data_IF_047795284721
#
_entry.id   IF_047795284721
#
_cell.length_a   1.000
_cell.length_b   1.000
_cell.length_c   1.000
_cell.angle_alpha   90.00
_cell.angle_beta   90.00
_cell.angle_gamma   90.00
#
_symmetry.space_group_name_H-M   'P 1'
#
loop_
_entity.id
_entity.type
_entity.pdbx_description
1 polymer ?
#
# COMPACT_ATOMS: atom_id res chain seq x y z
N UNK A 1 2.99 -56.02 14.24
CA UNK A 1 4.13 -55.36 13.90
C UNK A 1 3.50 -55.05 12.27
N UNK A 2 2.76 -55.55 11.64
CA UNK A 2 2.34 -55.08 10.12
C UNK A 2 0.96 -54.00 10.66
N UNK A 3 0.66 -54.11 11.05
CA UNK A 3 -0.46 -53.24 11.31
C UNK A 3 0.36 -52.18 11.79
N UNK A 4 0.99 -52.04 12.62
CA UNK A 4 1.97 -50.33 13.13
C UNK A 4 2.41 -49.62 12.13
N UNK A 5 3.12 -51.09 11.18
CA UNK A 5 3.76 -49.84 9.63
C UNK A 5 3.01 -49.45 8.69
N UNK A 6 1.40 -50.34 8.98
CA UNK A 6 0.20 -49.38 7.87
C UNK A 6 -0.13 -48.53 8.55
N UNK A 7 -0.47 -47.98 9.78
CA UNK A 7 -0.71 -47.42 10.68
C UNK A 7 0.09 -46.01 10.38
N UNK A 8 1.81 -46.10 10.48
CA UNK A 8 2.34 -45.07 10.26
C UNK A 8 2.74 -44.25 8.95
N UNK A 9 2.59 -45.50 7.88
CA UNK A 9 2.69 -45.28 5.97
C UNK A 9 1.46 -44.25 6.07
N UNK A 10 -0.07 -44.77 6.28
CA UNK A 10 -1.34 -43.88 6.36
C UNK A 10 -1.19 -42.69 6.57
N UNK A 11 -0.38 -42.20 8.28
CA UNK A 11 -0.52 -41.22 8.68
C UNK A 11 0.75 -40.61 8.18
N UNK A 12 1.71 -40.85 7.19
CA UNK A 12 2.25 -40.06 6.64
C UNK A 12 2.13 -39.57 5.33
N UNK A 13 1.23 -40.52 4.58
CA UNK A 13 -0.04 -40.15 3.29
C UNK A 13 -0.82 -39.25 3.47
N UNK A 14 -1.62 -39.41 4.60
CA UNK A 14 -2.37 -38.07 5.08
C UNK A 14 -1.58 -36.83 5.17
N UNK A 15 -0.65 -36.42 6.05
CA UNK A 15 0.20 -35.61 6.37
C UNK A 15 0.64 -34.87 4.83
N UNK A 16 1.08 -35.68 4.04
CA UNK A 16 1.44 -35.55 2.65
C UNK A 16 0.39 -34.86 2.03
N UNK A 17 -0.73 -35.56 2.10
CA UNK A 17 -1.47 -34.86 1.12
C UNK A 17 -2.71 -33.94 1.72
N UNK A 18 -2.57 -33.22 2.86
CA UNK A 18 -3.39 -32.09 3.70
C UNK A 18 -1.83 -31.04 3.55
N UNK A 19 -0.34 -31.60 3.12
CA UNK A 19 0.10 -30.56 3.05
C UNK A 19 0.37 -29.98 1.50
N UNK A 20 -0.02 -31.27 0.73
CA UNK A 20 0.18 -30.76 -0.69
C UNK A 20 -1.28 -29.79 -0.90
N UNK A 21 -2.67 -30.32 -0.58
CA UNK A 21 -3.79 -29.60 -0.46
C UNK A 21 -3.42 -28.12 -0.10
N UNK A 22 -3.40 -27.87 1.04
CA UNK A 22 -2.77 -26.52 1.65
C UNK A 22 -1.73 -25.72 0.55
N UNK A 23 -0.45 -26.34 -0.16
CA UNK A 23 0.10 -25.68 -0.82
C UNK A 23 -0.72 -25.29 -1.91
N UNK A 24 -1.51 -25.85 -2.35
CA UNK A 24 -2.33 -25.74 -3.65
C UNK A 24 -3.13 -24.71 -3.12
N UNK A 25 -3.99 -24.72 -2.06
CA UNK A 25 -4.93 -23.80 -1.62
C UNK A 25 -4.40 -22.18 -1.44
N UNK A 26 -2.90 -22.29 -1.11
CA UNK A 26 -2.14 -20.92 -0.83
C UNK A 26 -1.92 -20.65 -2.16
N UNK A 27 -1.67 -20.99 -3.43
CA UNK A 27 -1.01 -21.23 -4.77
C UNK A 27 -2.17 -20.42 -5.25
N UNK A 28 -3.87 -20.88 -5.38
CA UNK A 28 -4.40 -20.54 -6.02
C UNK A 28 -5.03 -19.23 -5.27
N UNK A 29 -4.81 -19.14 -4.02
CA UNK A 29 -5.20 -17.68 -3.06
C UNK A 29 -4.41 -16.64 -3.58
N UNK A 30 -3.15 -17.41 -3.76
CA UNK A 30 -2.21 -15.91 -4.29
C UNK A 30 -2.31 -15.41 -5.37
N UNK A 31 -2.66 -16.36 -6.58
CA UNK A 31 -3.24 -16.21 -7.64
C UNK A 31 -4.09 -15.29 -7.97
N UNK A 32 -5.36 -15.50 -7.17
CA UNK A 32 -6.71 -15.11 -6.99
C UNK A 32 -6.12 -13.13 -6.29
N UNK A 33 -5.53 -13.23 -5.06
CA UNK A 33 -5.32 -11.84 -4.95
C UNK A 33 -4.58 -11.03 -6.12
N UNK A 34 -3.39 -11.86 -6.96
CA UNK A 34 -2.69 -10.89 -7.99
C UNK A 34 -3.85 -10.30 -8.75
N UNK A 35 -4.59 -11.63 -9.51
CA UNK A 35 -5.72 -11.00 -10.40
C UNK A 35 -6.53 -9.82 -10.04
N UNK A 36 -6.93 -9.81 -8.39
CA UNK A 36 -7.62 -8.68 -8.55
C UNK A 36 -7.34 -7.64 -8.42
N UNK A 37 -5.55 -7.12 -7.82
CA UNK A 37 -4.98 -6.56 -7.69
C UNK A 37 -4.58 -5.61 -9.20
N UNK A 38 -4.50 -6.69 -10.13
CA UNK A 38 -4.49 -6.44 -11.88
C UNK A 38 -5.49 -5.38 -12.29
N UNK A 39 -6.62 -5.89 -11.65
CA UNK A 39 -8.01 -5.32 -12.23
C UNK A 39 -8.29 -4.33 -11.49
N UNK A 40 -8.03 -3.57 -10.08
CA UNK A 40 -8.27 -3.14 -9.67
C UNK A 40 -6.68 -1.59 -10.27
N UNK A 41 -5.46 -2.07 -10.39
CA UNK A 41 -4.94 -1.10 -11.49
C UNK A 41 -5.33 -0.64 -12.44
N UNK A 42 -5.81 -1.38 -13.27
CA UNK A 42 -6.40 -1.16 -14.67
C UNK A 42 -7.36 -0.65 -14.47
N UNK A 43 -8.61 -1.08 -13.71
CA UNK A 43 -9.68 0.34 -13.59
C UNK A 43 -9.44 1.80 -13.53
N UNK A 44 -8.03 1.36 -12.47
CA UNK A 44 -7.94 3.18 -12.07
C UNK A 44 -6.92 3.92 -13.46
N UNK A 45 -6.06 3.29 -14.18
CA UNK A 45 -5.54 3.18 -15.31
C UNK A 45 -6.00 3.92 -16.55
N UNK A 46 -7.06 2.66 -17.26
CA UNK A 46 -7.51 2.52 -18.17
C UNK A 46 -8.04 4.27 -18.46
N UNK A 47 -9.24 4.58 -17.75
CA UNK A 47 -9.53 5.60 -18.06
C UNK A 47 -8.55 7.26 -18.34
N UNK A 48 -7.48 6.99 -18.02
CA UNK A 48 -6.21 7.74 -18.46
C UNK A 48 -5.92 7.56 -19.57
N UNK A 49 -5.76 6.02 -19.73
CA UNK A 49 -4.94 6.22 -21.07
C UNK A 49 -5.73 6.36 -22.39
N UNK A 50 -7.01 5.95 -21.93
CA UNK A 50 -8.21 6.27 -23.74
C UNK A 50 -8.56 7.85 -23.50
N UNK A 51 -8.48 8.62 -22.20
CA UNK A 51 -7.81 10.11 -22.24
C UNK A 51 -6.75 10.94 -23.29
N UNK A 52 -6.01 10.11 -23.24
CA UNK A 52 -4.85 9.86 -23.50
C UNK A 52 -4.80 9.50 -25.18
N UNK A 53 -5.01 8.03 -25.24
CA UNK A 53 -5.38 7.92 -26.85
C UNK A 53 -6.84 8.96 -27.53
N UNK A 54 -7.27 9.61 -27.05
CA UNK A 54 -8.60 10.12 -27.86
C UNK A 54 -8.27 11.53 -28.36
N UNK A 55 -7.10 12.15 -27.30
CA UNK A 55 -6.37 13.32 -27.50
C UNK A 55 -5.16 12.90 -28.40
N UNK A 56 -4.66 11.91 -28.66
CA UNK A 56 -3.50 11.88 -29.05
C UNK A 56 -2.42 12.71 -28.54
N UNK A 57 -2.79 12.11 -27.11
CA UNK A 57 -1.34 12.54 -26.23
C UNK A 57 -1.40 14.71 -26.14
N UNK A 58 -2.14 15.06 -27.14
CA UNK A 58 -2.62 16.63 -26.97
C UNK A 58 -3.29 16.95 -25.46
N UNK A 59 -2.62 16.79 -24.29
CA UNK A 59 -3.55 16.87 -22.86
C UNK A 59 -3.46 17.81 -22.39
N UNK A 60 -4.54 18.61 -21.74
CA UNK A 60 -4.72 20.16 -21.43
C UNK A 60 -3.36 20.26 -19.92
N UNK A 61 -3.44 21.13 -19.36
CA UNK A 61 -2.42 21.28 -17.84
C UNK A 61 -3.18 20.48 -17.39
N UNK A 62 -4.71 20.32 -16.64
CA UNK A 62 -5.75 19.95 -15.65
C UNK A 62 -5.75 18.36 -16.14
N UNK A 63 -5.38 17.90 -17.67
CA UNK A 63 -5.31 16.74 -17.49
C UNK A 63 -4.01 15.91 -17.32
N UNK A 64 -3.27 16.73 -17.82
CA UNK A 64 -1.40 16.44 -17.07
C UNK A 64 -1.24 16.21 -16.33
N UNK A 65 -1.99 17.10 -15.36
CA UNK A 65 -1.95 17.06 -13.73
C UNK A 65 -2.87 15.39 -13.20
N UNK A 66 -3.88 15.60 -13.69
CA UNK A 66 -4.61 14.40 -13.38
C UNK A 66 -4.06 12.66 -13.84
N UNK A 67 -3.43 12.58 -14.92
CA UNK A 67 -2.21 11.65 -15.44
C UNK A 67 -0.93 11.40 -14.05
N UNK A 68 -0.49 12.37 -13.75
CA UNK A 68 0.55 12.78 -12.63
C UNK A 68 0.09 12.00 -11.23
N UNK A 69 -1.23 12.22 -10.94
CA UNK A 69 -2.01 12.09 -9.64
C UNK A 69 -2.22 10.75 -9.48
N UNK A 70 -2.92 10.37 -10.76
CA UNK A 70 -3.31 8.59 -11.07
C UNK A 70 -1.87 7.72 -11.00
N UNK A 71 -0.93 8.01 -11.68
CA UNK A 71 0.13 7.53 -11.75
C UNK A 71 1.49 7.37 -10.51
N UNK A 72 1.03 8.57 -9.52
CA UNK A 72 1.88 8.70 -8.48
C UNK A 72 0.71 7.79 -7.39
N UNK A 73 -0.78 7.72 -7.47
CA UNK A 73 -1.72 6.66 -7.04
C UNK A 73 -1.35 5.25 -6.70
N UNK A 74 -0.95 4.68 -8.07
CA UNK A 74 -0.76 3.43 -8.79
C UNK A 74 0.85 3.27 -8.36
N UNK A 75 1.87 4.14 -8.22
CA UNK A 75 3.11 3.91 -7.63
C UNK A 75 3.04 3.41 -6.06
N UNK A 76 1.53 3.96 -5.35
CA UNK A 76 1.38 4.22 -4.10
C UNK A 76 0.91 2.57 -3.67
N UNK A 77 0.29 1.99 -4.56
CA UNK A 77 -0.75 1.10 -4.41
C UNK A 77 0.53 -0.46 -4.50
N UNK A 78 1.61 0.00 -5.63
CA UNK A 78 2.61 -0.73 -5.74
C UNK A 78 3.64 -0.80 -4.50
N UNK A 79 4.08 -0.42 -3.77
CA UNK A 79 5.12 0.39 -2.99
C UNK A 79 4.78 0.47 -1.43
N UNK A 80 3.78 0.91 -1.45
CA UNK A 80 3.14 1.17 0.27
C UNK A 80 1.84 0.45 0.61
N UNK A 81 1.89 -0.84 0.33
CA UNK A 81 0.58 -1.72 0.50
C UNK A 81 -0.23 -1.78 1.53
N UNK A 82 0.73 -1.41 2.41
CA UNK A 82 0.09 -1.06 4.15
C UNK A 82 -0.47 -0.01 4.28
N UNK A 83 -0.78 0.99 3.46
CA UNK A 83 -0.86 2.41 3.22
C UNK A 83 -2.41 2.65 2.65
N UNK A 84 -3.32 1.97 2.35
CA UNK A 84 -4.27 1.69 0.81
C UNK A 84 -5.26 2.04 1.71
N UNK A 85 -5.98 2.47 3.00
CA UNK A 85 -6.62 2.81 3.86
C UNK A 85 -6.97 4.03 2.77
N UNK A 86 -8.61 4.22 2.80
CA UNK A 86 -9.37 5.03 1.21
C UNK A 86 -8.97 6.38 2.10
N UNK A 87 -9.14 6.68 3.20
CA UNK A 87 -9.22 7.86 4.04
C UNK A 87 -7.25 8.34 4.06
N UNK A 88 -6.46 7.67 3.87
CA UNK A 88 -5.21 8.30 3.64
C UNK A 88 -5.37 8.48 2.52
N UNK A 89 -5.39 7.22 0.95
CA UNK A 89 -5.05 7.81 -0.12
C UNK A 89 -5.90 8.66 -0.38
N UNK A 90 -7.12 9.65 0.03
CA UNK A 90 -7.55 10.94 0.00
C UNK A 90 -6.77 11.60 -0.09
N UNK A 91 -6.11 11.71 1.18
CA UNK A 91 -5.26 12.60 1.92
C UNK A 91 -4.00 12.87 1.17
N UNK A 92 -3.38 12.06 0.92
CA UNK A 92 -2.24 12.19 0.02
C UNK A 92 -2.55 12.92 -1.52
N UNK A 93 -3.65 12.39 -1.89
CA UNK A 93 -3.70 12.94 -3.34
C UNK A 93 -3.77 14.37 -3.07
N UNK A 94 -4.83 14.91 -2.10
CA UNK A 94 -5.33 16.43 -1.83
C UNK A 94 -4.20 16.94 -1.87
N UNK A 95 -2.80 16.14 -0.98
CA UNK A 95 -1.78 16.95 -0.74
C UNK A 95 -0.46 17.31 -1.59
N UNK A 96 -0.65 16.29 -2.66
CA UNK A 96 -0.40 16.27 -3.74
C UNK A 96 -1.25 17.17 -5.11
N UNK A 97 -2.23 17.49 -5.19
CA UNK A 97 -3.12 18.51 -5.90
C UNK A 97 -2.53 19.74 -5.18
N UNK A 98 -2.02 20.19 -3.95
CA UNK A 98 -1.76 21.17 -3.49
C UNK A 98 -0.37 21.65 -3.92
N UNK A 99 0.63 20.58 -4.24
CA UNK A 99 1.94 20.75 -4.66
C UNK A 99 2.92 20.19 -4.06
N UNK A 100 2.21 19.55 -2.40
CA UNK A 100 3.17 18.62 -1.98
C UNK A 100 3.78 17.44 -1.93
N UNK A 101 4.93 17.38 -1.95
CA UNK A 101 5.61 16.11 -2.85
C UNK A 101 5.53 14.74 -1.31
N UNK A 102 4.73 14.03 -1.72
CA UNK A 102 4.48 12.89 -0.52
C UNK A 102 4.85 11.65 -1.29
N UNK A 103 5.63 11.20 -0.14
CA UNK A 103 6.21 9.56 -0.74
C UNK A 103 5.84 8.48 1.00
N UNK A 104 5.46 7.72 -0.18
CA UNK A 104 5.30 6.05 0.94
C UNK A 104 6.01 5.01 1.21
N UNK A 105 6.02 5.00 2.31
CA UNK A 105 7.38 3.67 2.19
C UNK A 105 6.60 2.60 3.63
N UNK A 106 6.74 1.46 2.82
CA UNK A 106 6.38 0.67 3.27
C UNK A 106 7.34 -0.94 3.24
N UNK A 107 7.72 -1.02 4.87
CA UNK A 107 8.97 -1.73 5.59
C UNK A 107 8.48 -2.55 6.16
N UNK A 108 6.95 -2.69 6.49
CA UNK A 108 6.75 -3.68 7.07
C UNK A 108 5.97 -3.32 8.81
N UNK A 109 5.74 -4.25 9.56
CA UNK A 109 5.68 -3.86 10.96
C UNK A 109 4.02 -3.64 11.18
N UNK A 110 3.25 -2.60 10.12
CA UNK A 110 1.71 -2.57 10.49
C UNK A 110 0.89 -3.89 10.39
N UNK A 111 1.24 -5.45 9.77
CA UNK A 111 0.45 -6.44 9.75
C UNK A 111 0.28 -6.80 11.82
N UNK A 112 1.19 -6.44 12.40
CA UNK A 112 1.08 -7.16 13.41
C UNK A 112 0.47 -6.37 14.55
N UNK A 113 -0.13 -4.89 14.20
CA UNK A 113 -1.01 -4.09 14.73
C UNK A 113 -2.78 -4.47 14.88
N UNK A 114 -3.32 -3.84 16.09
CA UNK A 114 -4.87 -4.31 15.78
C UNK A 114 -5.62 -2.96 14.98
N UNK A 115 -6.57 -3.93 14.55
CA UNK A 115 -7.23 -2.62 13.42
C UNK A 115 -7.91 -1.80 13.95
N UNK A 116 -8.08 -1.37 15.08
CA UNK A 116 -8.08 -0.30 16.27
C UNK A 116 -7.12 0.50 16.46
N UNK A 117 -6.25 0.01 16.11
CA UNK A 117 -4.64 1.08 16.26
C UNK A 117 -3.98 1.18 14.76
N UNK A 118 -4.71 0.90 14.00
CA UNK A 118 -4.27 1.21 12.62
C UNK A 118 -4.96 2.09 12.25
N UNK A 119 -6.24 2.38 12.94
CA UNK A 119 -7.53 3.11 12.72
C UNK A 119 -6.96 4.52 13.34
N UNK A 120 -6.22 4.49 14.24
CA UNK A 120 -6.01 5.43 15.10
C UNK A 120 -4.52 5.89 14.47
N UNK A 121 -3.58 5.57 14.25
CA UNK A 121 -2.51 5.47 12.99
C UNK A 121 -2.71 6.50 11.99
N UNK A 122 -3.67 5.64 11.05
CA UNK A 122 -4.37 6.43 9.57
C UNK A 122 -5.17 7.39 10.12
N UNK A 123 -5.69 7.85 11.10
CA UNK A 123 -6.38 9.15 11.75
C UNK A 123 -5.58 10.69 11.88
N UNK A 124 -4.50 9.68 12.85
CA UNK A 124 -3.62 11.20 12.62
C UNK A 124 -2.79 11.02 11.62
N UNK A 125 -2.31 10.86 10.80
CA UNK A 125 -1.71 10.68 9.47
C UNK A 125 -2.46 11.72 8.56
N UNK A 126 -3.46 11.67 8.53
CA UNK A 126 -4.86 12.30 7.64
C UNK A 126 -4.74 13.64 8.30
N UNK A 127 -4.99 13.35 9.39
CA UNK A 127 -4.87 15.06 10.01
C UNK A 127 -3.47 16.08 10.38
N UNK A 128 -2.52 15.10 10.45
CA UNK A 128 -1.26 16.23 10.14
C UNK A 128 -0.76 16.22 8.19
N UNK A 129 -1.12 15.47 7.85
CA UNK A 129 -1.52 15.79 6.57
C UNK A 129 -1.96 16.91 5.80
N UNK A 130 -3.12 16.87 6.06
CA UNK A 130 -4.22 17.81 5.60
C UNK A 130 -3.48 19.67 6.35
N UNK A 131 -2.42 19.22 7.27
CA UNK A 131 -2.00 20.65 7.74
C UNK A 131 -1.08 21.12 6.92
N UNK A 132 0.06 20.15 6.42
CA UNK A 132 0.97 20.38 5.41
C UNK A 132 0.57 21.08 4.47
N UNK A 133 1.13 22.35 4.02
CA UNK A 133 0.36 22.92 3.02
C UNK A 133 1.75 23.21 1.90
N UNK A 134 3.16 23.09 2.02
CA UNK A 134 4.35 22.90 1.07
C UNK A 134 5.26 22.07 1.46
N UNK A 135 6.50 21.68 0.55
CA UNK A 135 7.19 21.13 0.94
C UNK A 135 7.18 19.30 0.61
N UNK A 136 8.17 18.69 1.46
CA UNK A 136 7.87 17.17 1.16
C UNK A 136 7.45 16.65 2.04
N UNK A 137 6.58 15.46 2.20
CA UNK A 137 6.17 14.54 3.07
C UNK A 137 6.72 13.21 2.76
N UNK A 138 7.59 12.13 4.36
CA UNK A 138 7.89 11.36 4.11
C UNK A 138 7.08 10.17 5.09
N UNK A 139 6.27 9.61 4.46
CA UNK A 139 5.94 8.40 5.66
C UNK A 139 6.21 7.02 5.31
N UNK A 140 6.62 6.62 6.23
CA UNK A 140 7.31 5.40 6.29
C UNK A 140 6.66 4.54 7.26
N UNK A 141 6.25 2.95 7.03
CA UNK A 141 6.28 2.13 7.92
C UNK A 141 7.70 1.42 8.48
N UNK A 142 7.68 0.73 9.58
CA UNK A 142 9.00 0.57 10.33
C UNK A 142 8.76 -0.92 11.02
N UNK A 143 9.35 -1.94 10.75
CA UNK A 143 9.65 -3.48 11.41
C UNK A 143 10.78 -3.03 12.28
N UNK A 144 11.06 -3.61 13.84
CA UNK A 144 11.50 -3.80 14.74
C UNK A 144 11.40 -2.65 15.75
N UNK A 145 10.93 -1.61 15.66
CA UNK A 145 10.68 -0.46 16.47
C UNK A 145 9.50 -0.55 17.35
N UNK A 146 9.74 0.52 18.75
CA UNK A 146 8.90 1.28 19.43
C UNK A 146 7.57 1.17 18.86
N UNK A 147 7.98 2.15 17.66
CA UNK A 147 6.72 2.59 17.00
C UNK A 147 6.07 2.00 15.55
N UNK A 148 5.31 2.24 14.63
CA UNK A 148 5.08 1.05 13.62
C UNK A 148 4.98 1.86 12.57
N UNK A 149 5.02 3.74 12.47
CA UNK A 149 4.67 4.33 11.60
C UNK A 149 5.77 5.86 11.89
N UNK A 150 6.79 6.50 10.76
CA UNK A 150 7.37 7.59 11.13
C UNK A 150 6.70 8.95 10.02
N UNK A 151 6.37 9.73 10.45
CA UNK A 151 6.03 10.38 9.04
C UNK A 151 6.99 11.88 9.81
N UNK A 152 7.15 12.20 8.41
CA UNK A 152 8.44 13.50 8.60
C UNK A 152 7.73 14.55 7.32
N UNK A 153 7.87 15.79 7.47
CA UNK A 153 7.47 17.42 6.55
C UNK A 153 8.69 17.97 7.15
N UNK A 154 8.94 18.35 5.63
CA UNK A 154 10.14 18.98 5.30
C UNK A 154 10.03 20.06 4.68
N UNK A 155 9.96 21.61 4.87
CA UNK A 155 10.24 22.96 4.09
C UNK A 155 10.93 22.83 3.09
N UNK A 156 10.62 23.19 1.82
CA UNK A 156 11.93 23.12 1.00
C UNK A 156 13.06 24.91 1.64
N UNK A 157 14.33 24.30 2.24
CA UNK A 157 14.96 25.17 2.70
C UNK A 157 15.40 25.42 4.72
N UNK A 158 14.33 24.38 4.63
CA UNK A 158 14.19 24.44 6.38
C UNK A 158 15.78 23.15 7.20
N UNK A 159 16.31 23.69 7.79
CA UNK A 159 17.27 22.83 8.81
C UNK A 159 16.71 21.66 9.45
N UNK A 160 15.04 21.90 10.11
CA UNK A 160 14.72 21.11 10.74
C UNK A 160 13.57 20.71 10.22
N UNK A 161 12.97 19.73 10.71
CA UNK A 161 11.16 19.13 10.29
C UNK A 161 10.29 20.76 10.51
N UNK A 162 9.12 20.27 10.18
CA UNK A 162 8.05 20.94 10.28
C UNK A 162 7.06 19.85 11.17
N UNK A 163 7.39 18.59 10.72
CA UNK A 163 6.34 17.93 11.77
C UNK A 163 7.50 16.59 11.57
N UNK A 164 7.37 16.33 12.77
CA UNK A 164 8.58 14.75 12.83
C UNK A 164 7.83 13.85 14.07
N UNK A 165 6.42 12.85 13.32
CA UNK A 165 6.16 11.87 14.01
C UNK A 165 6.03 10.48 14.29
N UNK A 166 6.13 9.68 15.83
CA UNK A 166 6.39 8.34 15.66
C UNK A 166 5.42 7.85 16.12
N UNK A 167 4.34 7.04 15.17
CA UNK A 167 3.47 6.59 15.72
C UNK A 167 3.19 5.00 16.04
#
# INVERSE_FOLDING_TARGET
>A
RAISQSEAAASTYLARAIFQNASQEAESAARQLAKKRIEQTLATALPVLELIGSKAGKLTKAEKQLARLTEAGIRDQIRARAFQQKALVVAVREARSRGVEVQLLDDGGLEEISSSEKSKIFATLVEELGRVRTGKVVIRSVDQEQWKVTMVALQPGAEAPDVFLRL
#
